data_IF_824592728324
#
_entry.id   IF_824592728324
#
_cell.length_a   1.000
_cell.length_b   1.000
_cell.length_c   1.000
_cell.angle_alpha   90.00
_cell.angle_beta   90.00
_cell.angle_gamma   90.00
#
_symmetry.space_group_name_H-M   'P 1'
#
loop_
_entity.id
_entity.type
_entity.pdbx_description
1 polymer ?
#
# COMPACT_ATOMS: atom_id res chain seq x y z
N UNK A 1 -4.99 9.49 -17.35
CA UNK A 1 -6.02 9.41 -15.59
C UNK A 1 -5.02 8.71 -14.47
N UNK A 2 -4.13 9.68 -13.94
CA UNK A 2 -3.07 9.03 -12.74
C UNK A 2 -3.48 8.96 -12.06
N UNK A 3 -5.08 8.95 -11.31
CA UNK A 3 -5.77 8.98 -10.16
C UNK A 3 -6.48 7.82 -9.81
N UNK A 4 -6.17 6.43 -10.27
CA UNK A 4 -6.66 5.51 -10.63
C UNK A 4 -4.96 4.55 -10.11
N UNK A 5 -4.11 5.22 -9.72
CA UNK A 5 -3.23 4.35 -9.21
C UNK A 5 -2.99 3.95 -7.93
N UNK A 6 -3.97 4.61 -6.78
CA UNK A 6 -3.62 4.50 -5.56
C UNK A 6 -4.96 4.47 -5.04
N UNK A 7 -5.78 3.98 -4.20
CA UNK A 7 -6.90 3.92 -3.60
C UNK A 7 -7.06 5.11 -2.73
N UNK A 8 -8.46 5.62 -2.67
CA UNK A 8 -8.87 6.74 -1.70
C UNK A 8 -8.66 6.59 -0.29
N UNK A 9 -8.74 8.03 0.55
CA UNK A 9 -9.15 7.34 1.82
C UNK A 9 -8.12 7.40 2.68
N UNK A 10 -6.58 7.16 2.47
CA UNK A 10 -5.48 7.23 3.40
C UNK A 10 -5.38 8.88 3.24
N UNK A 11 -5.94 9.53 5.14
CA UNK A 11 -5.72 11.00 4.50
C UNK A 11 -3.98 11.15 5.46
N UNK A 12 -3.96 12.73 5.17
CA UNK A 12 -2.69 13.32 5.87
C UNK A 12 -2.58 12.88 7.39
N UNK A 13 -3.43 13.04 8.48
CA UNK A 13 -3.40 12.88 9.57
C UNK A 13 -3.28 10.75 9.67
N UNK A 14 -2.84 10.35 9.04
CA UNK A 14 -2.96 9.28 9.42
C UNK A 14 -1.79 8.76 9.15
N UNK A 15 -0.89 9.64 8.40
CA UNK A 15 0.98 9.46 8.00
C UNK A 15 1.29 9.12 9.75
N UNK A 16 2.54 7.97 9.90
CA UNK A 16 3.05 8.10 11.18
C UNK A 16 3.76 9.41 11.12
N UNK A 17 4.17 9.82 12.26
CA UNK A 17 4.59 10.77 12.59
C UNK A 17 4.38 12.18 11.66
N UNK A 18 3.14 12.54 11.92
CA UNK A 18 2.36 13.51 10.61
C UNK A 18 3.31 14.84 10.51
N UNK A 19 3.67 15.12 11.63
CA UNK A 19 4.75 16.38 11.58
C UNK A 19 6.17 16.19 11.40
N UNK A 20 6.42 15.45 10.96
CA UNK A 20 8.13 15.20 11.02
C UNK A 20 8.45 15.63 9.03
N UNK A 21 9.17 16.18 9.44
CA UNK A 21 10.16 16.11 7.57
C UNK A 21 9.34 15.08 6.72
N UNK A 22 9.59 13.64 6.95
CA UNK A 22 9.54 12.89 5.84
C UNK A 22 7.91 12.89 5.52
N UNK A 23 7.12 12.93 6.52
CA UNK A 23 5.66 12.94 6.38
C UNK A 23 5.03 14.46 5.64
N UNK A 24 5.47 15.16 5.95
CA UNK A 24 5.23 16.66 5.20
C UNK A 24 5.61 16.65 3.92
N UNK A 25 7.33 15.98 3.18
CA UNK A 25 7.76 15.34 1.87
C UNK A 25 6.89 14.38 1.74
N UNK A 26 6.22 13.66 2.26
CA UNK A 26 5.63 12.44 1.42
C UNK A 26 4.28 13.19 0.77
N UNK A 27 3.48 14.23 1.64
CA UNK A 27 2.37 14.99 1.27
C UNK A 27 2.65 15.59 0.39
N UNK A 28 3.83 16.79 0.36
CA UNK A 28 4.00 17.69 -0.86
C UNK A 28 4.23 17.03 -2.32
N UNK A 29 5.14 15.88 -2.08
CA UNK A 29 5.62 15.21 -3.77
C UNK A 29 4.10 14.13 -3.87
N UNK A 30 3.95 13.49 -3.28
CA UNK A 30 3.48 11.86 -3.56
C UNK A 30 1.91 12.06 -4.29
N UNK A 31 1.29 13.37 -3.70
CA UNK A 31 -0.02 13.44 -4.06
C UNK A 31 -0.65 14.84 -5.30
N UNK A 32 0.52 14.95 -5.93
CA UNK A 32 0.74 15.74 -7.14
C UNK A 32 0.23 15.21 -8.30
N UNK A 33 0.09 13.76 -8.27
CA UNK A 33 -0.42 12.93 -9.20
C UNK A 33 -1.52 11.79 -8.81
N UNK A 34 -1.45 11.37 -7.59
CA UNK A 34 -3.07 10.14 -7.04
C UNK A 34 -2.90 10.50 -5.80
N UNK A 35 -3.89 9.72 -5.27
CA UNK A 35 -3.85 9.61 -4.15
C UNK A 35 -2.79 9.40 -2.66
N UNK A 36 -2.63 9.73 -1.53
CA UNK A 36 -1.61 9.55 -0.62
C UNK A 36 -1.42 8.59 -0.72
N UNK A 37 0.08 7.87 -0.71
CA UNK A 37 0.42 6.78 -0.80
C UNK A 37 0.60 6.34 0.81
N UNK A 38 0.19 5.13 1.68
CA UNK A 38 0.57 4.40 2.93
C UNK A 38 2.19 4.19 2.72
N UNK A 39 3.00 4.68 3.53
CA UNK A 39 4.09 3.89 3.89
C UNK A 39 3.98 2.43 4.21
N UNK A 40 2.93 1.74 4.31
CA UNK A 40 3.12 0.86 5.13
C UNK A 40 2.45 0.25 3.56
N UNK A 41 2.36 0.28 2.33
CA UNK A 41 1.86 -0.23 1.47
C UNK A 41 2.91 -1.60 0.78
N UNK A 42 4.37 -0.80 0.97
CA UNK A 42 5.62 -1.71 0.88
C UNK A 42 6.43 -2.19 1.43
N UNK A 43 7.12 -3.42 1.66
CA UNK A 43 8.02 -3.44 2.59
C UNK A 43 9.51 -2.34 2.49
N UNK A 44 10.16 -2.58 3.44
CA UNK A 44 11.44 -1.74 3.55
C UNK A 44 12.39 -1.83 2.77
N UNK A 45 12.47 -3.10 1.84
CA UNK A 45 13.72 -3.71 0.88
C UNK A 45 12.96 -3.16 -0.38
N UNK A 46 11.59 -3.21 -0.55
CA UNK A 46 10.87 -2.97 -2.22
C UNK A 46 10.67 -0.96 -2.59
N UNK A 47 10.78 -0.15 -1.29
CA UNK A 47 11.17 1.27 -1.24
C UNK A 47 11.83 1.82 -2.40
N UNK A 48 12.93 1.69 -2.19
CA UNK A 48 14.37 2.23 -2.67
C UNK A 48 13.77 2.30 -4.46
N UNK A 49 13.97 0.64 -4.75
CA UNK A 49 13.39 0.70 -6.28
C UNK A 49 11.67 1.45 -6.72
N UNK A 50 10.64 1.25 -5.93
CA UNK A 50 9.79 2.10 -5.92
C UNK A 50 10.03 3.18 -6.55
N UNK A 51 10.60 4.08 -5.05
CA UNK A 51 11.13 5.61 -5.60
C UNK A 51 11.69 6.13 -6.49
N UNK A 52 12.64 5.52 -6.76
CA UNK A 52 13.62 6.08 -7.63
C UNK A 52 12.52 6.28 -9.26
N UNK A 53 11.80 4.67 -9.46
CA UNK A 53 11.31 5.29 -10.55
C UNK A 53 9.91 5.99 -10.59
N UNK A 54 9.90 6.95 -9.13
CA UNK A 54 8.73 7.36 -9.21
C UNK A 54 9.57 8.79 -9.57
N UNK A 55 10.29 8.87 -8.73
CA UNK A 55 11.02 10.54 -8.66
C UNK A 55 11.59 10.62 -10.34
N UNK A 56 12.11 9.84 -11.22
CA UNK A 56 12.70 9.14 -12.35
C UNK A 56 11.66 10.08 -13.35
N UNK A 57 9.94 9.68 -12.79
CA UNK A 57 8.72 9.84 -13.65
C UNK A 57 8.45 11.26 -13.41
N UNK A 58 8.39 12.05 -11.95
CA UNK A 58 8.53 13.40 -11.84
C UNK A 58 8.99 14.47 -12.38
N UNK A 59 10.65 13.71 -12.70
CA UNK A 59 11.20 14.32 -13.35
C UNK A 59 10.78 14.39 -15.10
N UNK A 60 10.19 13.86 -15.32
CA UNK A 60 9.63 13.95 -16.62
C UNK A 60 10.13 12.51 -17.82
N UNK A 61 11.09 11.60 -16.83
CA UNK A 61 12.26 10.97 -17.42
C UNK A 61 11.63 9.38 -17.45
N UNK A 62 10.90 8.45 -18.15
CA UNK A 62 10.24 7.07 -17.74
C UNK A 62 9.99 6.29 -20.01
N UNK A 63 9.44 5.67 -19.71
CA UNK A 63 9.80 3.95 -20.55
C UNK A 63 8.15 4.80 -21.68
N UNK A 64 7.61 6.65 -21.76
CA UNK A 64 7.01 7.09 -22.56
C UNK A 64 7.77 8.58 -23.26
N UNK A 65 8.79 8.74 -22.76
CA UNK A 65 9.63 9.29 -23.73
C UNK A 65 9.13 11.13 -23.63
N UNK A 66 9.09 11.68 -24.76
CA UNK A 66 8.40 13.03 -24.79
C UNK A 66 7.20 12.95 -23.99
N UNK A 67 6.03 11.68 -24.53
CA UNK A 67 4.89 12.14 -23.21
C UNK A 67 5.09 12.02 -22.39
N UNK A 68 5.94 11.75 -21.61
CA UNK A 68 6.04 11.45 -20.28
C UNK A 68 6.55 12.91 -19.48
N UNK A 69 7.27 13.45 -20.42
CA UNK A 69 7.88 15.25 -20.11
C UNK A 69 6.53 15.99 -20.22
N UNK A 70 5.56 16.05 -20.92
CA UNK A 70 4.33 16.76 -21.32
C UNK A 70 3.34 16.54 -20.25
N UNK A 71 3.30 14.83 -19.77
CA UNK A 71 2.35 14.70 -18.86
C UNK A 71 3.15 14.91 -17.33
N UNK A 72 4.54 14.91 -17.32
CA UNK A 72 4.58 15.32 -15.54
C UNK A 72 4.67 17.05 -15.64
N UNK A 73 4.61 17.94 -16.92
CA UNK A 73 4.91 19.09 -16.62
C UNK A 73 4.10 19.69 -15.74
N UNK A 74 4.79 20.46 -14.76
CA UNK A 74 4.75 20.69 -13.36
C UNK A 74 4.76 19.99 -12.41
N UNK A 75 5.05 19.04 -12.65
CA UNK A 75 4.81 18.27 -11.30
C UNK A 75 6.27 18.45 -10.90
N UNK A 76 6.60 18.53 -9.28
CA UNK A 76 7.86 18.50 -9.01
C UNK A 76 8.48 17.46 -8.40
N UNK A 77 9.75 17.57 -8.55
CA UNK A 77 10.22 16.35 -8.24
C UNK A 77 11.46 16.72 -6.84
N UNK A 78 11.68 16.09 -5.79
CA UNK A 78 12.49 16.33 -4.66
C UNK A 78 13.45 16.58 -4.77
N UNK A 79 14.40 17.46 -4.34
CA UNK A 79 15.69 17.68 -4.15
C UNK A 79 16.50 16.36 -3.68
N UNK A 80 18.25 16.35 -3.82
CA UNK A 80 18.58 15.29 -3.13
C UNK A 80 18.67 14.91 -2.03
N UNK A 81 18.55 15.84 -0.69
CA UNK A 81 18.84 15.90 0.74
C UNK A 81 17.07 15.62 0.84
N UNK A 82 16.32 16.26 0.27
CA UNK A 82 14.49 15.67 0.56
C UNK A 82 14.16 14.58 -0.18
N UNK A 83 15.21 13.75 -1.08
CA UNK A 83 14.89 12.72 -1.63
C UNK A 83 15.45 11.47 -0.44
N UNK A 84 16.64 11.41 -0.13
CA UNK A 84 16.73 11.11 1.00
C UNK A 84 16.39 10.92 2.12
N UNK A 85 15.82 12.40 2.75
CA UNK A 85 14.40 12.25 4.34
C UNK A 85 13.31 11.53 3.75
N UNK A 86 13.21 11.60 2.63
CA UNK A 86 11.45 10.43 2.18
C UNK A 86 11.41 9.21 2.34
N UNK A 87 12.89 8.93 1.26
CA UNK A 87 12.92 7.40 1.48
C UNK A 87 13.41 6.74 2.54
N UNK A 88 14.15 7.54 3.49
CA UNK A 88 14.23 7.17 5.00
C UNK A 88 13.17 7.18 5.18
N UNK A 89 12.27 7.89 5.51
CA UNK A 89 10.42 8.28 6.19
C UNK A 89 10.01 6.51 5.71
N UNK A 90 9.56 6.44 4.19
CA UNK A 90 8.80 5.36 3.75
C UNK A 90 9.63 4.21 4.07
N UNK A 91 11.18 3.99 4.43
CA UNK A 91 11.26 2.91 4.74
C UNK A 91 11.18 2.48 6.55
N UNK A 92 10.95 3.92 7.26
CA UNK A 92 11.03 3.42 8.28
C UNK A 92 9.62 2.74 8.79
N UNK A 93 8.76 3.38 8.45
CA UNK A 93 7.80 2.95 8.22
C UNK A 93 6.45 2.29 7.11
N UNK A 94 8.01 1.46 6.77
CA UNK A 94 7.16 0.27 5.96
C UNK A 94 6.30 -0.82 6.62
N UNK A 95 5.92 -1.70 4.91
CA UNK A 95 5.15 -2.92 6.04
C UNK A 95 6.00 -3.67 6.46
N UNK A 96 5.44 -4.19 7.61
CA UNK A 96 6.27 -5.48 8.00
C UNK A 96 5.67 -6.83 7.31
N UNK A 97 6.96 -7.42 6.62
CA UNK A 97 6.41 -8.62 6.02
C UNK A 97 6.16 -9.76 6.62
N UNK A 98 5.06 -10.71 6.43
CA UNK A 98 5.20 -11.83 7.02
C UNK A 98 6.35 -13.05 7.08
N UNK A 99 6.71 -13.32 8.93
CA UNK A 99 7.92 -14.12 9.10
C UNK A 99 7.27 -15.80 8.37
N UNK A 100 7.15 -16.52 7.33
CA UNK A 100 6.76 -17.66 7.59
C UNK A 100 7.25 -19.01 8.19
N UNK A 101 8.47 -18.94 8.85
CA UNK A 101 9.20 -19.45 10.18
C UNK A 101 8.57 -19.05 11.13
N UNK A 102 8.31 -17.91 11.59
CA UNK A 102 7.38 -17.60 13.11
C UNK A 102 6.01 -17.43 12.56
N UNK A 103 5.70 -18.11 11.34
CA UNK A 103 3.99 -18.30 10.95
C UNK A 103 3.96 -19.68 9.71
N UNK A 104 4.13 -20.83 10.55
CA UNK A 104 4.42 -21.73 9.15
C UNK A 104 2.90 -22.19 8.76
N UNK A 105 2.27 -21.86 9.49
CA UNK A 105 0.73 -22.27 9.33
C UNK A 105 0.31 -21.20 8.09
N UNK A 106 0.83 -20.32 7.68
CA UNK A 106 0.67 -19.58 6.31
C UNK A 106 0.83 -20.24 5.31
N UNK A 107 1.47 -21.17 4.98
CA UNK A 107 1.39 -22.46 4.12
C UNK A 107 0.03 -23.71 3.50
N UNK A 108 -0.29 -23.29 5.04
CA UNK A 108 -1.43 -24.34 5.18
C UNK A 108 -2.58 -23.92 4.06
N UNK A 109 -3.73 -25.20 3.75
CA UNK A 109 -4.23 -25.16 3.14
C UNK A 109 -5.73 -23.93 4.08
N UNK A 110 -5.26 -23.71 5.50
CA UNK A 110 -6.53 -22.81 5.89
C UNK A 110 -5.81 -21.46 5.69
N UNK A 111 -4.73 -21.07 5.52
CA UNK A 111 -4.70 -19.58 5.25
C UNK A 111 -4.57 -19.28 3.61
N UNK A 112 -5.04 -20.14 2.99
CA UNK A 112 -4.91 -19.82 1.35
C UNK A 112 -5.48 -18.84 0.59
N UNK A 113 -7.20 -18.21 1.68
CA UNK A 113 -7.31 -17.06 1.21
C UNK A 113 -7.04 -15.82 1.86
N UNK A 114 -6.35 -15.81 3.36
CA UNK A 114 -5.66 -14.90 3.36
C UNK A 114 -4.22 -14.57 2.31
N UNK A 115 -3.47 -15.66 2.19
CA UNK A 115 -2.33 -15.65 1.19
C UNK A 115 -3.07 -15.11 0.08
N UNK A 116 -3.69 -15.48 -0.78
CA UNK A 116 -4.58 -14.94 -2.28
C UNK A 116 -4.75 -13.82 -2.48
N UNK A 117 -5.47 -13.24 -0.95
CA UNK A 117 -6.28 -12.19 -0.99
C UNK A 117 -5.28 -11.13 -0.61
N UNK A 118 -4.41 -11.04 0.28
CA UNK A 118 -3.56 -10.05 0.63
C UNK A 118 -2.19 -9.92 0.36
N UNK A 119 -1.55 -11.24 -1.13
CA UNK A 119 -0.28 -10.97 -1.79
C UNK A 119 -0.79 -10.47 -3.29
N UNK A 120 -2.08 -9.93 -3.64
CA UNK A 120 -1.90 -9.22 -4.80
C UNK A 120 -1.37 -8.01 -5.13
N UNK A 121 -1.01 -7.25 -4.21
CA UNK A 121 -0.79 -5.77 -4.45
C UNK A 121 0.49 -5.49 -3.93
N UNK A 122 0.56 -6.03 -2.51
CA UNK A 122 2.08 -5.87 -1.82
C UNK A 122 2.38 -7.41 -0.86
N UNK A 123 3.48 -7.40 -0.41
CA UNK A 123 3.63 -8.79 0.54
C UNK A 123 2.83 -8.76 1.80
N UNK A 124 2.83 -10.19 1.88
CA UNK A 124 1.82 -10.50 3.11
C UNK A 124 2.01 -9.38 4.18
N UNK A 125 0.86 -9.06 4.73
CA UNK A 125 0.99 -8.00 6.47
C UNK A 125 1.66 -9.14 7.27
N UNK A 126 1.97 -8.87 8.21
CA UNK A 126 2.55 -9.69 9.53
C UNK A 126 1.19 -9.80 10.36
N UNK A 127 0.74 -10.60 10.58
CA UNK A 127 -0.53 -10.38 11.68
C UNK A 127 -0.29 -9.61 12.88
N UNK A 128 0.98 -9.50 13.68
CA UNK A 128 1.20 -9.15 14.79
C UNK A 128 1.53 -7.52 14.41
N UNK A 129 0.74 -6.91 13.39
CA UNK A 129 0.97 -5.29 12.48
C UNK A 129 -0.50 -4.85 13.85
N UNK A 130 -1.70 -5.53 14.40
CA UNK A 130 -2.85 -5.65 14.39
C UNK A 130 -2.95 -6.22 15.89
N UNK A 131 -3.83 -5.97 16.69
CA UNK A 131 -4.91 -6.90 17.58
C UNK A 131 -6.00 -7.75 17.05
N UNK A 132 -6.37 -8.62 17.58
CA UNK A 132 -7.47 -9.58 16.70
C UNK A 132 -8.83 -8.42 16.85
N UNK A 133 -8.76 -7.44 17.28
CA UNK A 133 -10.21 -6.48 17.52
C UNK A 133 -10.03 -5.04 16.74
N UNK A 134 -8.71 -5.30 15.76
CA UNK A 134 -8.72 -4.52 14.97
C UNK A 134 -8.88 -5.16 13.51
N UNK A 135 -8.08 -6.24 13.30
CA UNK A 135 -8.06 -7.09 12.09
C UNK A 135 -9.35 -6.49 11.22
N UNK A 136 -10.80 -6.75 11.75
CA UNK A 136 -11.73 -6.06 10.87
C UNK A 136 -11.89 -5.40 10.18
N UNK A 137 -11.89 -4.24 10.86
CA UNK A 137 -11.56 -3.13 10.49
C UNK A 137 -10.65 -3.00 9.18
N UNK A 138 -9.68 -3.27 9.36
CA UNK A 138 -8.16 -3.43 8.21
C UNK A 138 -8.73 -4.25 7.28
N UNK A 139 -9.25 -5.63 7.29
CA UNK A 139 -9.49 -6.39 6.12
C UNK A 139 -10.92 -5.63 5.60
N UNK A 140 -12.11 -5.17 6.39
CA UNK A 140 -12.73 -4.23 5.49
C UNK A 140 -12.35 -2.64 4.61
N UNK A 141 -11.80 -2.53 4.99
CA UNK A 141 -10.94 -1.15 4.75
C UNK A 141 -10.34 -1.73 3.05
N UNK A 142 -9.37 -3.06 3.15
CA UNK A 142 -8.64 -3.75 2.08
C UNK A 142 -9.89 -4.28 1.05
N UNK A 143 -10.52 -4.94 1.32
CA UNK A 143 -11.74 -4.89 0.42
C UNK A 143 -12.58 -4.07 -0.43
N UNK A 144 -12.55 -2.45 0.12
CA UNK A 144 -13.42 -1.76 -0.59
C UNK A 144 -11.88 -1.32 -1.60
N UNK A 145 -10.95 -1.09 -0.94
CA UNK A 145 -9.38 -0.45 -1.61
C UNK A 145 -9.36 -1.78 -3.04
N UNK A 146 -9.74 -3.07 -2.45
CA UNK A 146 -9.72 -3.95 -4.19
C UNK A 146 -10.66 -3.58 -4.79
N UNK A 147 -11.90 -3.71 -4.24
CA UNK A 147 -12.89 -3.42 -5.43
C UNK A 147 -12.84 -2.32 -5.71
N UNK A 148 -12.49 -1.02 -5.56
CA UNK A 148 -11.95 0.09 -6.26
C UNK A 148 -10.96 0.09 -7.36
N UNK A 149 -10.39 -0.81 -7.14
CA UNK A 149 -9.18 -1.31 -8.73
C UNK A 149 -9.40 -1.95 -9.27
N UNK A 150 -10.40 -3.27 -8.92
CA UNK A 150 -10.72 -4.22 -9.76
C UNK A 150 -12.38 -3.83 -10.23
N UNK A 151 -13.16 -2.92 -9.95
CA UNK A 151 -14.05 -2.77 -10.53
C UNK A 151 -14.49 -1.65 -11.48
N UNK A 152 -15.50 -1.58 -12.38
CA UNK A 152 -15.49 -0.50 -13.09
C UNK A 152 -16.31 0.40 -11.76
N UNK A 153 -16.65 2.06 -11.60
CA UNK A 153 -17.46 2.69 -10.98
C UNK A 153 -18.90 2.08 -11.10
N UNK A 154 -19.64 1.84 -10.64
CA UNK A 154 -20.56 1.55 -10.05
C UNK A 154 -20.93 0.41 -10.34
N UNK A 155 -20.23 -0.58 -10.58
CA UNK A 155 -20.39 -1.91 -10.86
C UNK A 155 -20.55 -2.93 -9.82
N UNK A 156 -21.55 -4.05 -9.28
CA UNK A 156 -21.84 -4.97 -8.61
C UNK A 156 -21.06 -6.50 -8.88
N UNK A 157 -20.79 -7.28 -8.02
CA UNK A 157 -20.37 -8.36 -8.23
C UNK A 157 -21.37 -9.49 -9.77
N UNK A 158 -20.71 -10.12 -10.33
CA UNK A 158 -21.21 -11.35 -11.30
C UNK A 158 -21.78 -12.26 -10.25
N UNK A 159 -22.85 -13.28 -10.49
CA UNK A 159 -23.26 -14.29 -10.28
C UNK A 159 -21.98 -15.72 -10.47
N UNK A 160 -21.84 -15.91 -8.77
CA UNK A 160 -20.83 -16.61 -9.41
C UNK A 160 -19.33 -16.13 -9.20
N UNK A 161 -19.29 -14.75 -9.46
CA UNK A 161 -17.47 -14.15 -8.76
C UNK A 161 -17.09 -14.57 -7.89
N UNK A 162 -15.54 -15.01 -7.78
CA UNK A 162 -15.34 -15.22 -6.91
C UNK A 162 -15.58 -13.93 -5.49
N UNK A 163 -15.82 -14.46 -4.64
CA UNK A 163 -15.45 -13.26 -3.64
C UNK A 163 -14.70 -13.66 -2.44
N UNK A 164 -13.77 -12.43 -2.01
CA UNK A 164 -12.87 -12.73 -0.96
C UNK A 164 -13.46 -13.87 0.54
N UNK A 165 -13.02 -14.60 1.16
CA UNK A 165 -13.27 -15.29 1.95
C UNK A 165 -13.21 -14.39 3.62
N UNK A 166 -14.22 -13.40 3.72
CA UNK A 166 -13.50 -12.66 4.84
C UNK A 166 -13.66 -13.12 6.23
N UNK A 167 -14.39 -14.11 6.52
CA UNK A 167 -14.32 -14.85 8.17
C UNK A 167 -13.29 -15.88 8.09
N UNK A 168 -12.32 -16.31 7.07
CA UNK A 168 -11.27 -16.89 7.37
C UNK A 168 -10.12 -15.97 7.18
N UNK A 169 -10.06 -15.18 6.37
CA UNK A 169 -9.40 -13.89 6.44
C UNK A 169 -8.96 -13.75 7.79
N UNK A 170 -9.90 -12.82 8.55
CA UNK A 170 -10.38 -12.30 9.55
C UNK A 170 -9.38 -13.66 10.92
N UNK A 171 -10.26 -15.18 10.66
CA UNK A 171 -10.02 -15.94 11.55
C UNK A 171 -8.28 -16.36 11.34
N UNK A 172 -7.97 -16.24 10.35
CA UNK A 172 -6.39 -16.30 10.24
C UNK A 172 -5.46 -15.34 10.83
N UNK A 173 -5.64 -14.21 10.80
CA UNK A 173 -5.13 -12.89 10.70
C UNK A 173 -5.26 -12.68 13.15
N UNK A 174 -6.42 -12.93 13.02
CA UNK A 174 -6.94 -13.35 14.69
C UNK A 174 -6.19 -14.10 15.35
N UNK A 175 -6.33 -14.85 15.09
CA UNK A 175 -5.13 -16.26 15.55
C UNK A 175 -3.50 -15.70 15.74
N UNK A 176 -3.38 -15.59 15.14
CA UNK A 176 -1.76 -15.13 14.79
C UNK A 176 -1.78 -13.48 15.27
N UNK A 177 -2.48 -12.39 15.62
CA UNK A 177 -2.82 -11.34 16.16
C UNK A 177 -1.95 -10.69 17.09
N UNK A 178 -1.29 -9.76 17.12
CA UNK A 178 -0.86 -9.10 18.48
C UNK A 178 -1.81 -9.10 19.95
N UNK A 179 -0.46 -9.85 20.55
CA UNK A 179 -1.77 -9.69 21.95
C UNK A 179 -1.61 -8.05 23.02
N UNK A 180 -2.92 -8.04 23.56
CA UNK A 180 -3.18 -6.63 23.88
C UNK A 180 -2.11 -6.50 25.21
#
# INVERSE_FOLDING_TARGET
MLELILPPGYAPAMLPEPASRGAQLTLKFCVQCHNLANPAMHDAQKWPRIYERKVLRMQGRGNMGRLMQEMMAGVQAPAADESVALLAYLQRHAQLPLDAKKIPAVNTPAAEPFRLACQQCHVLPDPQRHTAREWPAVVARMQKNMEWMNRVVGSQPVKGEPQLRIEDINGFLARYARKP
#
